data_IF_713483677436
#
_entry.id   IF_713483677436
#
_cell.length_a   1.000
_cell.length_b   1.000
_cell.length_c   1.000
_cell.angle_alpha   90.00
_cell.angle_beta   90.00
_cell.angle_gamma   90.00
#
_symmetry.space_group_name_H-M   'P 1'
#
loop_
_entity.id
_entity.type
_entity.pdbx_description
1 polymer ?
#
# COMPACT_ATOMS: atom_id res chain seq x y z
N UNK A 1 -28.11 -16.87 19.99
CA UNK A 1 -27.19 -16.17 20.45
C UNK A 1 -26.05 -16.02 21.24
N UNK A 2 -24.76 -15.96 20.78
CA UNK A 2 -23.79 -15.99 21.61
C UNK A 2 -22.94 -14.86 20.92
N UNK A 3 -22.54 -13.68 22.03
CA UNK A 3 -21.68 -12.63 21.79
C UNK A 3 -20.51 -13.25 21.88
N UNK A 4 -19.57 -12.92 21.09
CA UNK A 4 -18.52 -13.27 20.91
C UNK A 4 -17.64 -11.51 21.72
N UNK A 5 -17.56 -11.37 22.69
CA UNK A 5 -16.80 -10.49 22.97
C UNK A 5 -15.35 -10.29 22.18
N UNK A 6 -14.86 -9.59 21.45
CA UNK A 6 -13.43 -9.00 21.43
C UNK A 6 -12.38 -8.80 22.81
N UNK A 7 -11.44 -9.49 22.56
CA UNK A 7 -10.68 -9.04 24.10
C UNK A 7 -10.07 -7.69 24.13
N UNK A 8 -10.05 -6.82 24.77
CA UNK A 8 -9.41 -5.66 24.81
C UNK A 8 -8.01 -5.74 25.19
N UNK A 9 -7.38 -6.51 24.46
CA UNK A 9 -5.83 -6.72 24.51
C UNK A 9 -4.54 -5.61 24.76
N UNK A 10 -4.66 -4.39 25.45
CA UNK A 10 -3.48 -3.47 25.30
C UNK A 10 -2.29 -3.69 24.56
N UNK A 11 -2.22 -3.54 23.46
CA UNK A 11 -0.98 -2.85 22.33
C UNK A 11 0.17 -2.66 23.46
N UNK A 12 0.93 -3.31 24.14
CA UNK A 12 2.47 -2.77 24.30
C UNK A 12 2.70 -2.14 23.14
N UNK A 13 2.91 -0.27 23.50
CA UNK A 13 3.37 0.49 22.93
C UNK A 13 4.68 0.38 23.38
N UNK A 14 5.43 -0.19 22.37
CA UNK A 14 7.19 0.06 22.08
C UNK A 14 6.95 0.33 20.79
N UNK A 15 7.74 1.49 20.52
CA UNK A 15 8.30 2.36 19.09
C UNK A 15 8.40 1.17 18.25
N UNK A 16 7.07 0.78 17.43
CA UNK A 16 7.35 -0.02 16.33
C UNK A 16 6.63 1.07 15.15
N UNK A 17 7.74 2.02 14.81
CA UNK A 17 6.94 2.70 13.20
C UNK A 17 7.83 1.89 12.42
N UNK A 18 6.54 1.99 11.30
CA UNK A 18 7.24 2.08 9.87
C UNK A 18 8.25 2.28 9.65
N UNK A 19 9.48 1.70 8.84
CA UNK A 19 10.63 2.50 8.40
C UNK A 19 10.65 2.39 6.97
N UNK A 20 11.73 3.04 6.20
CA UNK A 20 12.01 3.26 5.18
C UNK A 20 13.52 3.20 5.53
N UNK A 21 14.25 2.68 4.77
CA UNK A 21 15.78 2.62 4.34
C UNK A 21 16.11 3.24 3.39
N UNK A 22 17.00 3.91 2.76
CA UNK A 22 17.35 3.88 1.46
C UNK A 22 18.65 4.21 1.07
N UNK A 23 19.41 3.73 0.43
CA UNK A 23 20.96 3.81 0.27
C UNK A 23 21.14 3.50 -1.15
N UNK A 24 22.77 3.73 -1.24
CA UNK A 24 23.02 3.89 -2.54
C UNK A 24 24.06 2.31 -2.36
N UNK A 25 24.04 1.60 -3.15
CA UNK A 25 24.69 0.12 -3.79
C UNK A 25 25.96 -0.02 -4.52
N UNK A 26 26.71 -1.02 -4.56
CA UNK A 26 27.73 -1.26 -5.47
C UNK A 26 28.07 -0.06 -6.53
N UNK A 27 28.56 0.74 -5.62
CA UNK A 27 29.75 2.28 -6.41
C UNK A 27 28.41 2.79 -6.74
N UNK A 28 27.06 2.75 -5.93
CA UNK A 28 26.33 4.29 -6.51
C UNK A 28 26.28 3.88 -7.72
N UNK A 29 25.69 2.56 -8.40
CA UNK A 29 25.16 1.92 -9.57
C UNK A 29 23.92 1.63 -9.02
N UNK A 30 23.43 0.94 -8.06
CA UNK A 30 22.15 0.70 -8.07
C UNK A 30 21.71 1.40 -6.59
N UNK A 31 20.20 1.82 -6.58
CA UNK A 31 19.40 2.16 -5.43
C UNK A 31 18.56 0.47 -4.16
N UNK A 32 19.20 0.67 -3.64
CA UNK A 32 18.32 0.09 -2.14
C UNK A 32 17.29 0.68 -1.60
N UNK A 33 16.43 -0.22 -1.42
CA UNK A 33 15.46 0.65 -0.28
C UNK A 33 14.75 -0.86 0.33
N UNK A 34 14.77 -0.98 1.65
CA UNK A 34 14.31 -1.90 2.76
C UNK A 34 13.29 -0.83 3.64
N UNK A 35 12.37 -1.45 3.42
CA UNK A 35 10.80 -1.29 4.12
C UNK A 35 10.46 -2.45 5.37
N UNK A 36 10.07 -1.81 6.43
CA UNK A 36 9.49 -2.03 7.32
C UNK A 36 7.66 -1.95 7.77
N UNK A 37 6.61 -2.30 7.46
CA UNK A 37 5.19 -1.70 7.05
C UNK A 37 4.36 -2.63 7.99
N UNK A 38 5.06 -3.25 8.95
CA UNK A 38 4.39 -3.65 9.80
C UNK A 38 2.98 -3.20 10.43
N UNK A 39 2.94 -1.83 11.10
CA UNK A 39 2.36 -1.55 11.78
C UNK A 39 1.55 -0.70 10.73
N UNK A 40 1.78 -0.31 9.62
CA UNK A 40 0.73 0.01 8.51
C UNK A 40 -0.06 -1.02 8.26
N UNK A 41 0.33 -1.86 8.03
CA UNK A 41 -0.61 -3.59 7.67
C UNK A 41 -1.92 -4.07 8.57
N UNK A 42 -1.17 -3.41 10.25
CA UNK A 42 -2.17 -3.61 11.34
C UNK A 42 -3.17 -2.85 11.13
N UNK A 43 -2.89 -1.06 11.03
CA UNK A 43 -3.65 -0.35 11.09
C UNK A 43 -4.88 -0.62 10.23
N UNK A 44 -4.08 -1.05 8.57
CA UNK A 44 -5.55 -1.31 7.65
C UNK A 44 -6.22 -2.75 7.91
N UNK A 45 -5.59 -3.63 8.65
CA UNK A 45 -6.35 -4.50 9.55
C UNK A 45 -7.38 -4.05 10.40
N UNK A 46 -6.99 -3.21 11.10
CA UNK A 46 -7.89 -2.99 12.00
C UNK A 46 -9.28 -2.02 11.46
N UNK A 47 -9.05 -1.16 10.43
CA UNK A 47 -9.48 -0.04 10.13
C UNK A 47 -10.57 -1.05 9.10
N UNK A 48 -10.50 -2.05 8.24
CA UNK A 48 -11.21 -2.35 7.12
C UNK A 48 -11.72 -3.79 7.86
N UNK A 49 -10.84 -4.25 9.24
CA UNK A 49 -11.95 -6.15 9.55
C UNK A 49 -11.10 -6.53 8.52
N UNK A 50 -10.04 -7.17 8.14
CA UNK A 50 -9.21 -7.31 6.10
C UNK A 50 -9.19 -9.02 6.97
N UNK A 51 -9.42 -9.89 6.05
CA UNK A 51 -8.98 -11.28 6.15
C UNK A 51 -7.53 -11.74 6.27
N UNK A 52 -6.75 -12.39 6.56
CA UNK A 52 -5.22 -12.54 6.27
C UNK A 52 -5.20 -12.68 5.00
N UNK A 53 -5.86 -13.06 3.68
CA UNK A 53 -5.65 -12.92 2.57
C UNK A 53 -5.36 -11.47 1.70
N UNK A 54 -6.56 -10.82 2.45
CA UNK A 54 -6.82 -9.17 1.97
C UNK A 54 -6.05 -8.49 2.87
N UNK A 55 -5.69 -9.09 4.03
CA UNK A 55 -4.47 -8.21 4.99
C UNK A 55 -3.25 -8.11 3.57
N UNK A 56 -2.80 -9.69 3.15
CA UNK A 56 -1.45 -9.82 2.60
C UNK A 56 -1.52 -8.58 1.45
N UNK A 57 -2.54 -9.11 0.78
CA UNK A 57 -2.83 -8.41 -0.78
C UNK A 57 -2.30 -7.06 -0.67
N UNK A 58 -3.36 -6.30 0.31
CA UNK A 58 -3.08 -4.40 0.21
C UNK A 58 -1.96 -4.18 1.05
N UNK A 59 -1.56 -5.01 1.67
CA UNK A 59 -0.36 -5.13 2.69
C UNK A 59 0.95 -5.11 1.67
N UNK A 60 1.14 -6.06 0.97
CA UNK A 60 1.89 -5.68 -0.10
C UNK A 60 1.72 -4.53 -0.94
N UNK A 61 0.68 -4.55 -1.23
CA UNK A 61 0.61 -2.79 -2.35
C UNK A 61 0.98 -1.88 -1.50
N UNK A 62 0.73 -1.55 -0.21
CA UNK A 62 1.09 -0.47 0.67
C UNK A 62 2.62 -0.29 1.05
N UNK A 63 2.76 -1.85 0.82
CA UNK A 63 4.47 -1.60 1.02
C UNK A 63 5.27 -0.71 -0.50
N UNK A 64 4.91 -1.77 -1.48
CA UNK A 64 5.06 -1.04 -2.88
C UNK A 64 4.44 0.73 -3.28
N UNK A 65 3.82 0.97 -2.95
CA UNK A 65 3.42 2.34 -2.87
C UNK A 65 3.63 3.18 -1.86
N UNK A 66 4.39 2.59 -0.63
CA UNK A 66 5.41 3.52 0.10
C UNK A 66 6.87 4.21 -0.48
N UNK A 67 7.44 2.67 -0.75
CA UNK A 67 8.53 3.38 -1.67
C UNK A 67 7.90 3.88 -3.15
N UNK A 68 7.26 3.51 -3.84
CA UNK A 68 6.94 4.83 -5.00
C UNK A 68 6.54 5.73 -4.40
N UNK A 69 6.25 6.72 -3.40
CA UNK A 69 5.94 7.45 -2.75
C UNK A 69 7.06 7.94 -2.31
N UNK A 70 8.41 7.44 -1.97
CA UNK A 70 9.40 7.76 -1.57
C UNK A 70 10.52 8.46 -2.56
N UNK A 71 9.93 8.63 -3.61
CA UNK A 71 10.43 8.78 -4.93
C UNK A 71 9.51 10.18 -5.55
N UNK A 72 8.78 10.73 -5.04
CA UNK A 72 8.14 12.05 -5.18
C UNK A 72 8.86 12.85 -5.17
N UNK A 73 8.75 14.24 -6.07
CA UNK A 73 9.71 15.15 -5.29
C UNK A 73 9.48 15.85 -4.34
N UNK A 74 8.34 16.65 -3.90
CA UNK A 74 7.62 17.07 -3.30
C UNK A 74 6.55 16.57 -2.21
N UNK A 75 6.65 17.01 -1.13
CA UNK A 75 5.48 16.24 -0.46
C UNK A 75 4.02 16.73 -0.32
N UNK A 76 3.79 17.81 -1.67
CA UNK A 76 2.40 17.64 -1.56
C UNK A 76 2.03 16.96 -3.08
N UNK A 77 3.27 16.05 -3.88
CA UNK A 77 2.85 15.57 -4.71
C UNK A 77 2.19 14.18 -4.74
N UNK A 78 1.36 13.61 -5.41
CA UNK A 78 0.51 12.39 -4.88
C UNK A 78 0.48 11.40 -5.66
N UNK A 79 0.70 10.17 -5.01
CA UNK A 79 0.45 9.01 -5.73
C UNK A 79 -0.95 8.06 -5.43
N UNK A 80 -1.39 7.95 -6.72
CA UNK A 80 -2.88 7.08 -6.67
C UNK A 80 -2.67 5.61 -7.46
N UNK A 81 -2.44 4.27 -6.80
CA UNK A 81 -2.40 2.90 -7.91
C UNK A 81 -3.44 2.18 -7.07
N UNK A 82 -4.04 1.62 -8.33
CA UNK A 82 -5.12 0.59 -8.93
C UNK A 82 -4.27 -0.50 -9.11
N UNK A 83 -4.55 -1.21 -8.76
CA UNK A 83 -4.64 -3.23 -8.84
C UNK A 83 -5.90 -3.77 -9.01
N UNK A 84 -6.51 -3.83 -10.30
CA UNK A 84 -7.96 -4.50 -10.74
C UNK A 84 -7.65 -5.56 -11.35
N UNK A 85 -7.80 -6.92 -10.86
CA UNK A 85 -7.87 -7.78 -11.41
C UNK A 85 -8.93 -9.27 -11.25
N UNK A 86 -9.14 -10.01 -11.92
CA UNK A 86 -10.26 -10.73 -11.69
C UNK A 86 -10.64 -11.50 -10.46
N UNK A 87 -9.85 -11.71 -9.99
CA UNK A 87 -9.64 -12.46 -8.02
C UNK A 87 -10.61 -12.20 -7.23
N UNK A 88 -10.74 -12.97 -6.52
CA UNK A 88 -11.64 -12.72 -5.24
C UNK A 88 -11.79 -11.68 -4.36
N UNK A 89 -10.58 -10.65 -3.94
CA UNK A 89 -10.33 -9.89 -3.36
C UNK A 89 -10.94 -8.42 -3.87
N UNK A 90 -10.93 -8.34 -5.61
CA UNK A 90 -11.66 -7.07 -6.38
C UNK A 90 -10.32 -5.97 -6.45
N UNK A 91 -10.84 -5.05 -6.94
CA UNK A 91 -9.84 -4.10 -6.65
C UNK A 91 -8.53 -3.46 -5.75
N UNK A 92 -7.98 -3.49 -5.52
CA UNK A 92 -6.85 -2.31 -4.33
C UNK A 92 -6.59 -0.99 -5.09
N UNK A 93 -7.14 -0.19 -4.10
CA UNK A 93 -6.84 0.81 -4.23
C UNK A 93 -5.69 1.26 -3.05
N UNK A 94 -4.60 2.14 -3.42
CA UNK A 94 -4.06 2.68 -2.72
C UNK A 94 -3.45 4.05 -3.12
N UNK A 95 -3.33 4.97 -2.14
CA UNK A 95 -3.17 6.25 -2.03
C UNK A 95 -1.93 6.91 -1.45
N UNK A 96 -0.82 7.60 -1.77
CA UNK A 96 0.23 8.31 -0.84
C UNK A 96 0.48 9.62 -1.57
N UNK A 97 1.48 10.12 -0.87
CA UNK A 97 2.17 11.40 -0.77
C UNK A 97 3.35 11.29 -0.64
N UNK A 98 4.04 12.52 -0.69
CA UNK A 98 5.50 12.40 -0.70
C UNK A 98 6.00 12.95 0.83
N UNK A 99 4.85 13.18 1.78
CA UNK A 99 5.26 13.02 3.09
C UNK A 99 5.27 11.84 3.64
N UNK A 100 5.08 10.31 2.49
CA UNK A 100 5.05 9.15 3.17
C UNK A 100 3.62 8.80 4.16
N UNK A 101 2.62 9.46 4.01
CA UNK A 101 1.27 9.64 4.12
C UNK A 101 0.52 8.58 3.36
N UNK A 102 0.17 7.25 4.12
CA UNK A 102 -0.11 6.46 3.11
C UNK A 102 -1.48 5.74 3.60
N UNK A 103 -2.08 5.37 2.55
CA UNK A 103 -3.69 4.71 3.27
C UNK A 103 -4.00 4.28 2.05
N UNK A 104 -4.96 2.71 1.94
CA UNK A 104 -6.05 2.24 0.58
C UNK A 104 -6.58 1.17 1.38
N UNK A 105 -7.46 0.60 0.52
CA UNK A 105 -8.49 -0.37 0.71
C UNK A 105 -8.67 -1.68 -0.35
N UNK A 106 -9.29 -2.29 0.13
CA UNK A 106 -9.30 -3.76 -1.04
C UNK A 106 -11.11 -3.60 -0.93
N UNK A 107 -11.74 -4.26 -2.39
CA UNK A 107 -13.21 -4.10 -2.49
C UNK A 107 -13.75 -5.12 -1.28
N UNK A 108 -13.13 -6.52 -1.76
CA UNK A 108 -13.21 -7.34 -0.58
C UNK A 108 -12.81 -7.70 0.68
N UNK A 109 -12.66 -6.85 1.92
CA UNK A 109 -11.44 -7.26 2.24
C UNK A 109 -11.98 -8.38 3.26
N UNK A 110 -12.79 -9.18 3.47
CA UNK A 110 -13.05 -10.13 3.52
C UNK A 110 -12.96 -11.71 2.61
N UNK A 111 -12.13 -11.49 1.61
CA UNK A 111 -11.73 -12.56 0.78
C UNK A 111 -11.42 -13.10 1.23
N UNK A 112 -11.61 -14.64 1.25
CA UNK A 112 -10.69 -15.89 1.21
C UNK A 112 -10.61 -17.28 -0.14
N UNK A 113 -9.48 -17.75 0.55
CA UNK A 113 -9.38 -19.54 -0.57
C UNK A 113 -8.54 -19.84 0.36
N UNK A 114 -8.48 -21.36 -0.04
CA UNK A 114 -7.89 -22.40 0.53
C UNK A 114 -6.11 -21.84 0.75
N UNK A 115 -5.56 -22.18 1.43
CA UNK A 115 -3.66 -22.16 1.33
C UNK A 115 -3.53 -22.99 -0.04
N UNK A 116 -2.68 -22.12 -0.37
CA UNK A 116 -1.41 -22.83 -1.56
C UNK A 116 -0.83 -23.88 -1.36
N UNK A 117 -0.52 -25.08 -2.00
CA UNK A 117 0.17 -26.20 -1.53
C UNK A 117 1.14 -26.10 -0.76
N UNK A 118 1.80 -25.14 -0.85
CA UNK A 118 3.06 -24.54 -0.25
C UNK A 118 2.99 -24.58 0.93
N UNK A 119 1.46 -24.46 1.90
CA UNK A 119 0.81 -23.57 2.92
C UNK A 119 0.86 -22.13 3.03
N UNK A 120 0.96 -21.41 1.79
CA UNK A 120 1.03 -19.54 2.03
C UNK A 120 -0.33 -19.43 1.25
N UNK A 121 -0.77 -18.16 1.27
CA UNK A 121 -2.31 -17.26 1.31
C UNK A 121 -1.48 -16.98 0.21
N UNK A 122 -2.67 -17.53 -0.81
CA UNK A 122 -3.18 -17.60 -2.31
C UNK A 122 -3.34 -16.09 -2.89
N UNK A 123 -2.19 -15.11 -2.24
CA UNK A 123 -2.47 -14.16 -2.77
C UNK A 123 -2.70 -13.50 -4.64
N UNK A 124 -1.95 -14.29 -5.34
CA UNK A 124 -2.44 -14.24 -6.87
C UNK A 124 -3.86 -14.68 -6.92
N UNK A 125 -4.08 -15.39 -6.04
CA UNK A 125 -5.70 -16.20 -6.85
C UNK A 125 -6.52 -15.17 -6.01
N UNK A 126 -6.15 -14.24 -5.45
CA UNK A 126 -7.03 -12.73 -4.48
C UNK A 126 -6.90 -11.78 -5.79
N UNK A 127 -5.82 -11.38 -6.19
CA UNK A 127 -5.83 -10.35 -7.18
C UNK A 127 -6.56 -10.69 -8.45
N UNK A 128 -5.97 -12.08 -9.01
CA UNK A 128 -6.19 -12.34 -10.12
C UNK A 128 -5.27 -11.62 -11.02
N UNK A 129 -5.04 -12.60 -12.42
CA UNK A 129 -3.87 -12.33 -13.46
C UNK A 129 -4.41 -11.28 -14.05
N UNK A 130 -5.89 -11.59 -14.71
CA UNK A 130 -6.27 -10.89 -15.63
C UNK A 130 -6.91 -9.42 -15.53
N UNK A 131 -6.33 -8.50 -15.63
CA UNK A 131 -6.26 -7.30 -15.07
C UNK A 131 -5.10 -5.84 -15.21
N UNK A 132 -5.58 -5.36 -14.82
CA UNK A 132 -4.39 -4.13 -14.61
C UNK A 132 -4.05 -3.52 -13.35
N UNK A 133 -2.72 -2.86 -13.62
CA UNK A 133 -1.96 -1.85 -12.51
C UNK A 133 -2.08 -0.73 -13.02
N UNK A 134 -2.59 0.27 -12.44
CA UNK A 134 -2.88 1.96 -13.06
C UNK A 134 -1.84 2.67 -11.73
N UNK A 135 -1.31 3.53 -12.12
CA UNK A 135 -0.47 4.12 -11.53
C UNK A 135 -0.38 5.47 -12.02
N UNK A 136 -1.21 6.63 -10.82
CA UNK A 136 -1.35 8.06 -11.35
C UNK A 136 -0.56 8.97 -10.64
N UNK A 137 0.68 9.92 -11.12
CA UNK A 137 1.39 10.48 -9.97
C UNK A 137 1.07 11.91 -10.56
N UNK A 138 0.61 12.76 -9.25
CA UNK A 138 -0.26 14.32 -9.49
C UNK A 138 1.28 15.13 -8.81
N UNK A 139 1.80 15.56 -9.76
CA UNK A 139 3.36 16.66 -9.60
C UNK A 139 3.30 18.04 -9.51
N UNK A 140 1.58 18.48 -9.70
CA UNK A 140 1.37 20.20 -9.70
C UNK A 140 1.14 20.44 -11.15
N UNK A 141 1.50 19.16 -11.95
CA UNK A 141 1.70 19.79 -13.37
C UNK A 141 0.00 19.83 -13.59
N UNK A 142 -0.51 20.08 -14.93
CA UNK A 142 -2.16 20.63 -15.17
C UNK A 142 -2.46 19.54 -15.44
N UNK A 143 -1.72 18.23 -16.03
CA UNK A 143 -2.94 16.96 -16.35
C UNK A 143 -1.63 16.34 -15.26
N UNK A 144 -1.75 14.70 -14.46
CA UNK A 144 -1.34 14.15 -13.51
C UNK A 144 -0.69 12.90 -14.88
N UNK A 145 0.76 13.09 -14.47
CA UNK A 145 0.97 11.29 -15.06
C UNK A 145 0.26 10.08 -14.95
N UNK A 146 0.01 9.29 -15.96
CA UNK A 146 -0.91 8.21 -15.92
C UNK A 146 0.40 6.99 -16.28
N UNK A 147 0.43 6.15 -15.96
CA UNK A 147 1.16 4.99 -16.19
C UNK A 147 0.33 3.67 -16.07
N UNK A 148 0.80 2.04 -17.00
CA UNK A 148 -0.20 1.10 -16.77
C UNK A 148 0.33 -0.23 -17.34
N UNK A 149 0.08 -0.94 -16.47
CA UNK A 149 0.95 -2.43 -17.10
C UNK A 149 -0.40 -3.60 -16.52
N UNK A 150 -0.49 -4.68 -17.90
CA UNK A 150 -1.19 -5.70 -17.03
C UNK A 150 -0.93 -6.99 -16.38
N UNK A 151 -1.48 -7.30 -15.56
CA UNK A 151 -1.33 -8.07 -14.19
C UNK A 151 -0.52 -9.48 -14.66
N UNK A 152 0.82 -9.86 -14.53
CA UNK A 152 1.46 -10.99 -14.60
C UNK A 152 0.95 -12.24 -13.89
N UNK A 153 1.02 -12.12 -12.62
CA UNK A 153 0.41 -12.83 -11.68
C UNK A 153 0.11 -12.67 -10.53
N UNK A 154 -0.75 -11.78 -10.11
CA UNK A 154 -1.48 -11.04 -9.32
C UNK A 154 -0.65 -11.11 -7.99
N UNK A 155 0.66 -11.52 -8.02
CA UNK A 155 1.12 -11.63 -6.44
C UNK A 155 1.74 -10.32 -6.28
N UNK A 156 1.77 -9.38 -7.12
CA UNK A 156 1.60 -7.79 -6.70
C UNK A 156 3.40 -7.27 -6.78
N UNK A 157 4.39 -8.25 -5.82
CA UNK A 157 5.68 -8.38 -6.52
C UNK A 157 5.89 -8.21 -7.76
N UNK A 158 5.76 -8.80 -8.51
CA UNK A 158 6.25 -9.31 -9.90
C UNK A 158 5.15 -8.60 -10.77
N UNK A 159 3.96 -8.29 -10.61
CA UNK A 159 3.45 -7.22 -11.23
C UNK A 159 4.03 -5.65 -11.42
N UNK A 160 4.48 -5.22 -10.41
CA UNK A 160 5.19 -3.84 -9.81
C UNK A 160 6.64 -4.17 -10.65
N UNK A 161 7.18 -5.06 -10.55
CA UNK A 161 8.39 -5.55 -11.89
C UNK A 161 8.16 -5.53 -13.33
N UNK A 162 7.22 -6.38 -13.77
CA UNK A 162 6.54 -5.63 -15.11
C UNK A 162 6.03 -4.31 -15.17
N UNK A 163 5.61 -3.57 -13.94
CA UNK A 163 4.85 -2.04 -14.84
C UNK A 163 6.61 -1.45 -14.58
N UNK A 164 7.74 -1.79 -13.61
CA UNK A 164 8.86 -0.98 -13.91
C UNK A 164 9.54 -1.01 -15.27
N UNK A 165 9.63 -2.41 -15.59
CA UNK A 165 10.27 -2.33 -16.75
C UNK A 165 9.30 -1.76 -17.79
N UNK A 166 7.88 -2.13 -18.05
CA UNK A 166 7.57 -1.89 -19.64
C UNK A 166 6.86 -0.51 -19.45
N UNK A 167 6.43 0.24 -17.85
CA UNK A 167 5.88 1.58 -18.08
C UNK A 167 7.29 2.44 -17.67
N UNK A 168 7.89 2.38 -16.79
CA UNK A 168 9.31 3.32 -16.22
C UNK A 168 10.00 3.41 -17.45
N UNK A 169 10.54 1.69 -17.92
CA UNK A 169 11.59 1.42 -18.31
C UNK A 169 12.83 1.73 -17.54
N UNK A 170 12.73 1.13 -15.91
CA UNK A 170 13.36 1.04 -15.38
C UNK A 170 14.07 -0.33 -14.78
N UNK A 171 15.15 -1.35 -14.82
CA UNK A 171 15.16 -2.47 -14.12
C UNK A 171 15.07 -2.47 -12.76
N UNK A 172 14.13 -3.31 -12.33
CA UNK A 172 13.72 -3.04 -10.69
C UNK A 172 13.58 -4.30 -9.97
N UNK A 173 14.13 -4.75 -9.26
CA UNK A 173 13.95 -6.24 -8.42
C UNK A 173 13.11 -5.89 -7.02
N UNK A 174 11.64 -6.62 -7.12
CA UNK A 174 11.13 -6.30 -5.39
C UNK A 174 10.61 -7.91 -4.99
N UNK A 175 11.11 -7.60 -3.71
CA UNK A 175 10.41 -8.71 -3.12
C UNK A 175 9.63 -8.27 -1.93
N UNK A 176 8.76 -8.91 -1.81
CA UNK A 176 7.67 -8.24 -0.87
C UNK A 176 7.41 -9.75 0.27
N UNK A 177 6.76 -9.28 1.57
CA UNK A 177 6.12 -10.29 2.38
C UNK A 177 5.14 -9.84 3.07
N UNK A 178 4.37 -10.53 3.45
CA UNK A 178 2.85 -10.23 4.37
C UNK A 178 2.87 -11.35 5.20
N UNK A 179 2.96 -11.75 6.39
CA UNK A 179 2.88 -12.65 7.51
C UNK A 179 1.87 -11.97 8.43
N UNK A 180 0.88 -13.48 8.37
CA UNK A 180 -0.44 -12.94 9.23
C UNK A 180 -0.21 -14.10 10.76
N UNK A 181 -0.10 -13.80 11.54
CA UNK A 181 -0.17 -14.81 12.77
C UNK A 181 -1.39 -15.52 13.00
N UNK A 182 -1.50 -16.29 14.37
CA UNK A 182 -2.59 -17.05 14.54
C UNK A 182 -3.86 -16.13 15.26
N UNK A 183 -3.10 -14.91 15.73
CA UNK A 183 -4.33 -14.23 15.94
C UNK A 183 -4.39 -12.92 15.44
N UNK A 184 -4.26 -13.25 13.79
CA UNK A 184 -4.99 -12.56 12.99
C UNK A 184 -3.97 -11.08 12.70
N UNK A 185 -3.49 -10.64 13.75
CA UNK A 185 -2.07 -9.29 13.62
C UNK A 185 -1.18 -9.72 12.53
N UNK A 186 -0.60 -8.83 11.77
CA UNK A 186 0.56 -8.53 11.07
C UNK A 186 1.81 -9.31 11.58
N UNK A 187 1.94 -9.52 11.80
CA UNK A 187 3.68 -9.86 12.44
C UNK A 187 4.54 -9.43 12.10
N UNK A 188 4.95 -9.54 10.53
CA UNK A 188 6.02 -9.12 9.62
C UNK A 188 5.65 -8.76 8.21
N UNK A 189 5.37 -7.42 7.93
CA UNK A 189 5.09 -6.81 6.46
C UNK A 189 6.49 -6.20 6.39
N UNK A 190 6.72 -6.11 4.87
CA UNK A 190 7.78 -5.37 4.37
C UNK A 190 8.34 -5.88 2.79
N UNK A 191 9.10 -4.46 2.51
CA UNK A 191 10.08 -5.29 1.10
C UNK A 191 11.03 -4.59 0.51
N UNK A 192 12.34 -5.12 0.10
CA UNK A 192 13.10 -5.21 -0.51
C UNK A 192 12.91 -4.99 -2.21
N UNK A 193 13.50 -3.76 -2.37
CA UNK A 193 13.50 -3.24 -3.67
C UNK A 193 15.19 -2.40 -4.29
N UNK A 194 15.65 -3.13 -5.28
CA UNK A 194 17.03 -2.59 -6.14
C UNK A 194 16.17 -2.63 -7.27
N UNK A 195 16.82 -0.72 -7.70
CA UNK A 195 17.27 -0.07 -8.63
C UNK A 195 17.98 0.13 -9.30
N UNK A 196 18.18 -0.29 -10.93
CA UNK A 196 19.20 0.43 -11.56
C UNK A 196 19.12 1.92 -12.02
N UNK A 197 20.43 2.53 -11.65
CA UNK A 197 20.02 3.89 -11.85
C UNK A 197 20.72 3.86 -13.66
N UNK A 198 21.01 4.85 -14.30
CA UNK A 198 21.15 5.04 -15.74
C UNK A 198 22.59 4.97 -15.62
N UNK A 199 22.97 4.14 -16.18
CA UNK A 199 24.43 3.38 -16.94
C UNK A 199 24.97 2.12 -15.89
N UNK A 200 24.08 1.84 -15.08
CA UNK A 200 24.67 0.40 -14.28
C UNK A 200 25.24 -0.82 -14.89
N UNK A 201 26.04 -1.53 -14.22
CA UNK A 201 27.04 -2.57 -14.97
C UNK A 201 26.34 -4.03 -14.70
N UNK A 202 26.46 -4.44 -16.01
CA UNK A 202 26.04 -6.43 -16.05
C UNK A 202 26.58 -6.58 -14.77
N UNK A 203 27.56 -6.67 -14.64
CA UNK A 203 27.93 -7.19 -12.72
C UNK A 203 27.12 -6.75 -11.75
N UNK A 204 26.70 -5.10 -11.69
CA UNK A 204 26.09 -4.50 -10.41
C UNK A 204 24.83 -5.08 -10.76
N UNK A 205 24.14 -5.42 -11.74
CA UNK A 205 22.71 -5.98 -12.23
C UNK A 205 22.77 -7.56 -11.17
N UNK A 206 23.82 -8.34 -11.98
CA UNK A 206 23.68 -9.77 -11.67
C UNK A 206 23.90 -9.67 -9.77
N UNK A 207 24.87 -8.84 -9.48
CA UNK A 207 24.95 -9.01 -7.84
C UNK A 207 24.11 -8.78 -7.24
N UNK A 208 22.69 -7.79 -7.57
CA UNK A 208 21.26 -7.29 -7.10
C UNK A 208 20.96 -8.54 -7.25
N UNK A 209 20.86 -9.52 -8.49
CA UNK A 209 20.09 -10.41 -8.80
C UNK A 209 20.32 -11.89 -7.82
N UNK A 210 21.70 -12.11 -7.59
CA UNK A 210 22.16 -12.95 -6.92
C UNK A 210 21.76 -12.76 -5.03
N UNK A 211 21.78 -11.18 -4.13
CA UNK A 211 21.17 -11.40 -3.27
C UNK A 211 20.27 -11.28 -3.45
N UNK A 212 19.09 -10.61 -4.18
CA UNK A 212 17.92 -11.43 -4.31
C UNK A 212 17.31 -12.57 -4.40
N UNK A 213 17.64 -13.31 -4.95
CA UNK A 213 17.28 -14.75 -4.98
C UNK A 213 17.97 -15.34 -3.71
N UNK A 214 18.33 -14.86 -2.72
CA UNK A 214 19.08 -15.12 -1.32
C UNK A 214 18.01 -14.81 -0.09
N UNK A 215 17.27 -13.64 -0.23
CA UNK A 215 16.76 -13.10 1.05
C UNK A 215 15.57 -13.94 1.65
N UNK A 216 15.43 -15.21 0.16
CA UNK A 216 14.36 -16.17 1.05
C UNK A 216 12.50 -15.16 1.21
N UNK A 217 12.17 -15.17 2.23
CA UNK A 217 10.71 -14.99 3.05
C UNK A 217 11.33 -13.43 3.63
N UNK A 218 10.91 -12.71 2.95
CA UNK A 218 10.76 -11.16 3.39
C UNK A 218 9.96 -11.08 4.55
N UNK A 219 8.87 -11.11 4.59
CA UNK A 219 8.23 -11.13 6.19
C UNK A 219 8.45 -11.77 7.27
N UNK A 220 9.18 -13.19 7.24
CA UNK A 220 9.87 -13.70 8.18
C UNK A 220 11.22 -12.96 8.55
N UNK A 221 12.47 -12.41 7.75
CA UNK A 221 13.35 -11.62 8.14
C UNK A 221 12.82 -10.31 8.69
N UNK A 222 11.78 -9.42 8.22
CA UNK A 222 11.52 -8.47 8.96
C UNK A 222 10.81 -8.79 10.86
N UNK A 223 10.18 -10.32 10.94
CA UNK A 223 9.90 -10.01 11.90
C UNK A 223 10.73 -11.01 12.97
N UNK A 224 12.21 -11.16 12.42
CA UNK A 224 12.81 -11.76 12.63
C UNK A 224 14.18 -10.72 13.49
N UNK A 225 14.62 -10.22 12.19
CA UNK A 225 15.60 -9.30 12.34
C UNK A 225 15.21 -7.71 12.34
N UNK A 226 14.31 -7.93 11.56
CA UNK A 226 13.86 -6.28 10.94
C UNK A 226 14.57 -5.97 10.01
N UNK A 227 13.93 -4.55 9.52
CA UNK A 227 14.75 -3.74 7.75
C UNK A 227 16.48 -3.45 8.08
N UNK A 228 16.48 -2.95 9.26
CA UNK A 228 18.01 -2.95 9.28
C UNK A 228 18.70 -4.34 9.60
N UNK A 229 18.51 -5.30 10.27
CA UNK A 229 18.55 -6.73 10.52
C UNK A 229 18.93 -6.97 8.93
N UNK A 230 18.15 -7.05 7.86
CA UNK A 230 18.00 -7.33 6.60
C UNK A 230 19.18 -6.40 5.75
N UNK A 231 19.69 -4.89 6.10
CA UNK A 231 20.56 -4.47 5.54
C UNK A 231 21.69 -4.98 6.16
N UNK A 232 22.09 -5.26 7.48
CA UNK A 232 23.55 -5.64 7.70
C UNK A 232 23.85 -7.17 7.38
N UNK A 233 22.62 -8.02 6.85
CA UNK A 233 22.90 -9.49 6.64
C UNK A 233 23.54 -9.46 5.78
N UNK A 234 22.18 -8.77 4.88
CA UNK A 234 22.77 -9.44 2.91
C UNK A 234 23.38 -8.20 2.25
N UNK A 235 23.57 -6.75 2.78
CA UNK A 235 24.37 -5.82 1.87
C UNK A 235 25.28 -5.32 2.80
N UNK A 236 25.65 -5.51 3.78
CA UNK A 236 26.70 -5.28 4.97
C UNK A 236 26.91 -3.44 5.70
N UNK A 237 27.91 -3.16 6.01
CA UNK A 237 28.03 -1.78 6.30
C UNK A 237 27.49 -1.02 5.32
N UNK A 238 26.71 -0.25 4.99
CA UNK A 238 26.66 0.83 3.83
C UNK A 238 25.57 1.92 4.88
N UNK A 239 26.36 3.25 4.11
CA UNK A 239 25.74 4.26 4.97
C UNK A 239 24.28 4.26 4.09
N UNK A 240 23.02 4.77 4.76
CA UNK A 240 21.77 4.67 4.56
C UNK A 240 20.83 5.95 5.09
N UNK A 241 19.77 6.87 4.29
CA UNK A 241 18.67 7.58 4.86
C UNK A 241 17.92 6.60 5.35
N UNK A 242 17.10 6.84 6.44
CA UNK A 242 15.98 6.52 7.82
C UNK A 242 14.68 7.54 6.82
N UNK A 243 13.63 6.61 6.89
CA UNK A 243 12.24 7.77 6.70
C UNK A 243 11.15 6.90 7.68
N UNK A 244 10.10 7.53 8.14
CA UNK A 244 9.28 7.26 8.95
C UNK A 244 7.57 7.02 7.68
N UNK A 245 7.35 6.43 7.14
CA UNK A 245 5.94 6.57 6.41
C UNK A 245 4.96 6.13 7.62
N UNK A 246 4.04 6.33 7.31
CA UNK A 246 2.42 6.24 7.83
C UNK A 246 1.15 5.97 7.74
N UNK A 247 0.55 5.07 8.16
CA UNK A 247 -0.66 5.09 7.68
C UNK A 247 -1.63 5.98 8.14
N UNK A 248 -2.35 6.89 7.14
CA UNK A 248 -2.98 8.46 7.04
C UNK A 248 -4.18 8.59 6.34
N UNK A 249 -5.23 8.47 6.67
CA UNK A 249 -6.37 9.25 6.11
C UNK A 249 -6.15 10.74 6.08
N UNK A 250 -6.41 11.43 4.85
CA UNK A 250 -6.44 12.56 4.81
C UNK A 250 -7.91 13.45 4.26
N UNK A 251 -8.81 12.66 4.54
CA UNK A 251 -10.08 13.03 4.54
C UNK A 251 -10.68 14.08 5.75
N UNK A 252 -11.32 14.93 5.30
CA UNK A 252 -11.85 16.05 6.21
C UNK A 252 -13.37 16.35 5.84
N UNK A 253 -14.09 17.06 6.81
CA UNK A 253 -15.36 17.64 6.26
C UNK A 253 -15.10 18.67 5.23
N UNK A 254 -14.62 19.32 5.09
CA UNK A 254 -14.31 20.50 4.01
C UNK A 254 -13.83 19.84 2.74
N UNK A 255 -13.45 18.45 2.67
CA UNK A 255 -12.96 18.02 1.70
C UNK A 255 -14.06 17.51 0.86
N UNK A 256 -14.85 16.68 2.27
CA UNK A 256 -15.77 15.94 1.76
C UNK A 256 -17.35 17.11 1.10
N UNK A 257 -17.58 18.39 1.70
CA UNK A 257 -18.22 19.19 1.16
C UNK A 257 -18.19 19.91 0.09
N UNK A 258 -16.63 19.73 -0.06
CA UNK A 258 -16.14 20.16 -2.00
C UNK A 258 -16.52 18.98 -2.71
N UNK A 259 -16.85 17.51 -2.42
CA UNK A 259 -16.66 16.33 -3.43
C UNK A 259 -18.73 16.65 -3.43
N UNK A 260 -19.58 17.04 -2.36
CA UNK A 260 -20.60 17.08 -2.26
C UNK A 260 -21.30 18.25 -3.31
N UNK A 261 -20.46 19.88 -3.26
CA UNK A 261 -21.07 20.53 -3.77
C UNK A 261 -20.61 20.31 -5.54
N UNK A 262 -19.86 19.26 -5.98
CA UNK A 262 -19.91 18.95 -7.13
C UNK A 262 -20.90 17.73 -7.98
N UNK A 263 -21.48 17.34 -6.69
CA UNK A 263 -22.77 16.40 -7.67
C UNK A 263 -23.87 17.23 -7.79
N UNK A 264 -23.84 18.35 -7.61
CA UNK A 264 -25.15 19.69 -7.94
C UNK A 264 -26.16 19.76 -6.47
N UNK A 265 -26.89 20.86 -6.51
CA UNK A 265 -27.90 21.17 -5.21
C UNK A 265 -28.68 20.60 -5.57
N UNK A 266 -29.85 20.18 -6.82
CA UNK A 266 -30.22 19.53 -7.09
C UNK A 266 -30.54 17.96 -6.69
N UNK A 267 -29.29 17.43 -6.92
CA UNK A 267 -29.23 15.83 -6.34
C UNK A 267 -29.07 15.82 -4.27
N UNK A 268 -28.25 16.64 -3.78
CA UNK A 268 -28.53 16.91 -2.76
C UNK A 268 -29.50 16.71 -2.02
N UNK A 269 -30.78 17.89 -2.46
CA UNK A 269 -31.81 18.01 -2.07
C UNK A 269 -32.86 16.45 -1.74
N UNK A 270 -32.24 16.00 -2.99
CA UNK A 270 -33.30 14.70 -3.45
C UNK A 270 -33.01 13.74 -2.17
N UNK A 271 -31.52 13.70 -2.33
CA UNK A 271 -31.17 13.08 -1.07
C UNK A 271 -31.69 12.95 0.34
N UNK A 272 -31.35 14.58 0.69
CA UNK A 272 -32.01 15.01 1.75
C UNK A 272 -33.76 14.77 2.08
N UNK A 273 -34.42 14.99 1.16
CA UNK A 273 -35.95 14.53 1.22
C UNK A 273 -36.15 13.34 1.28
N UNK A 274 -35.56 12.12 1.09
CA UNK A 274 -35.71 11.10 0.70
C UNK A 274 -34.86 10.30 2.03
N UNK A 275 -34.25 10.48 2.70
CA UNK A 275 -33.48 10.19 3.37
C UNK A 275 -33.26 11.24 4.75
N UNK A 276 -33.47 11.96 4.60
CA UNK A 276 -33.46 12.90 5.78
C UNK A 276 -32.30 13.59 6.00
N UNK A 277 -31.12 13.00 5.59
CA UNK A 277 -29.67 12.95 5.95
C UNK A 277 -28.84 12.83 4.57
N UNK A 278 -27.30 13.26 4.80
CA UNK A 278 -26.73 12.45 3.78
C UNK A 278 -25.47 12.27 4.68
N UNK A 279 -25.29 10.63 4.02
CA UNK A 279 -24.32 10.08 4.94
C UNK A 279 -23.58 9.65 3.77
N UNK A 280 -21.59 9.85 4.13
CA UNK A 280 -20.53 9.69 3.14
C UNK A 280 -19.51 9.08 4.34
N UNK A 281 -19.16 7.40 3.94
CA UNK A 281 -18.31 6.78 4.65
C UNK A 281 -16.70 6.91 3.72
N UNK A 282 -16.29 7.35 3.96
CA UNK A 282 -14.70 7.20 3.68
C UNK A 282 -14.17 6.06 3.67
N UNK A 283 -14.28 5.29 2.60
CA UNK A 283 -13.51 3.99 2.09
C UNK A 283 -12.18 3.91 2.83
N UNK A 284 -11.07 4.77 3.15
CA UNK A 284 -9.54 5.00 3.61
C UNK A 284 -9.73 4.50 4.80
N UNK A 285 -10.77 4.70 5.86
CA UNK A 285 -10.77 4.73 7.06
C UNK A 285 -12.08 5.35 7.92
N UNK A 286 -13.10 4.31 7.20
CA UNK A 286 -14.15 3.90 7.51
C UNK A 286 -14.83 4.84 8.27
N UNK A 287 -14.31 6.33 8.33
CA UNK A 287 -14.91 7.66 8.95
C UNK A 287 -16.36 7.70 8.67
N UNK A 288 -17.61 8.36 9.56
CA UNK A 288 -18.30 8.53 8.76
C UNK A 288 -18.65 9.99 8.87
N UNK A 289 -19.26 11.03 8.04
CA UNK A 289 -19.69 12.30 7.51
C UNK A 289 -21.35 12.19 7.86
N UNK A 290 -21.74 12.96 8.38
CA UNK A 290 -23.08 13.54 8.21
C UNK A 290 -23.56 14.91 7.73
N UNK A 291 -24.35 15.12 6.74
CA UNK A 291 -24.82 16.16 6.74
C UNK A 291 -26.48 16.40 7.09
N UNK A 292 -26.89 17.38 6.91
CA UNK A 292 -28.55 17.55 7.62
C UNK A 292 -28.64 18.94 6.77
N UNK A 293 -29.95 19.19 6.70
CA UNK A 293 -30.53 20.18 5.33
C UNK A 293 -29.87 21.11 5.67
N UNK A 294 -29.83 21.97 6.85
CA UNK A 294 -28.98 22.78 7.27
C UNK A 294 -27.41 23.10 6.60
N UNK A 295 -26.87 22.25 6.35
CA UNK A 295 -25.43 21.71 6.32
C UNK A 295 -25.30 22.34 4.64
N UNK A 296 -26.07 21.52 3.79
CA UNK A 296 -26.53 21.62 2.31
C UNK A 296 -26.85 22.43 2.30
N UNK A 297 -27.62 23.21 2.93
CA UNK A 297 -27.85 24.80 2.59
C UNK A 297 -26.70 26.20 2.45
N UNK A 298 -26.18 25.50 3.91
CA UNK A 298 -24.78 26.05 3.83
C UNK A 298 -23.99 25.81 2.26
N UNK A 299 -23.59 25.27 1.71
CA UNK A 299 -22.45 24.61 0.76
C UNK A 299 -22.81 25.93 -0.36
N UNK A 300 -24.45 26.38 -0.91
CA UNK A 300 -24.87 26.83 -1.62
C UNK A 300 -24.82 28.52 -1.57
N UNK A 301 -24.41 29.18 -0.18
CA UNK A 301 -24.17 30.21 -0.08
C UNK A 301 -23.45 31.66 -0.67
#
# INVERSE_FOLDING_TARGET
>A
MRLWACPSGAFKTGDKLNKLYKALIYNNQLTLSVLDTTDMVNEAIRIHKLSPLSAAALGRTLTVCTFMSSNLKNETDKLSVTVAGNGVGGKITVCGNGELSMRGFIDNPQADLPLRADGKLDVGGCVGKNGRLTVVRSMGLKEPYSGSAELVTGEIAEDFTAYYAYSEQTPTAIALGVRIGKDLTCVGAGGVIIQALPGASEEALFMAEDVMSQLGSVSSLIETIGAEGIIDKHFGDIHYDKYEPKYKCLCSRDYIEKVLVSLGKDELYDIIEKEGKITVDCQFCDKKYEFIKEDVDGLFR
#
